data_IF_407156799991
#
_entry.id   IF_407156799991
#
_cell.length_a   1.000
_cell.length_b   1.000
_cell.length_c   1.000
_cell.angle_alpha   90.00
_cell.angle_beta   90.00
_cell.angle_gamma   90.00
#
_symmetry.space_group_name_H-M   'P 1'
#
loop_
_entity.id
_entity.type
_entity.pdbx_description
1 polymer ?
#
# COMPACT_ATOMS: atom_id res chain seq x y z
N UNK A 1 3.97 12.32 -1.20
CA UNK A 1 4.05 11.29 -2.32
C UNK A 1 4.56 11.63 -3.74
N UNK A 2 4.16 12.40 -4.44
CA UNK A 2 4.59 12.77 -5.66
C UNK A 2 6.08 13.26 -5.66
N UNK A 3 6.49 13.89 -4.82
CA UNK A 3 7.80 14.83 -4.55
C UNK A 3 8.61 13.27 -4.43
N UNK A 4 8.74 12.68 -3.93
CA UNK A 4 9.55 11.42 -3.34
C UNK A 4 9.54 10.77 -4.94
N UNK A 5 8.35 10.12 -5.08
CA UNK A 5 8.36 9.52 -6.29
C UNK A 5 8.60 9.76 -7.53
N UNK A 6 8.86 11.40 -8.14
CA UNK A 6 9.88 12.54 -8.53
C UNK A 6 11.47 12.06 -8.72
N UNK A 7 11.59 12.19 -7.31
CA UNK A 7 13.08 12.23 -6.93
C UNK A 7 13.26 10.19 -7.43
N UNK A 8 12.93 9.79 -7.12
CA UNK A 8 13.20 8.08 -7.46
C UNK A 8 13.16 8.23 -8.83
N UNK A 9 12.35 8.94 -9.56
CA UNK A 9 12.49 8.82 -11.11
C UNK A 9 13.88 9.51 -11.69
N UNK A 10 13.98 10.50 -11.03
CA UNK A 10 15.51 10.94 -11.43
C UNK A 10 16.75 10.09 -10.79
N UNK A 11 16.99 9.00 -10.32
CA UNK A 11 17.70 8.45 -9.39
C UNK A 11 18.18 8.04 -8.23
N UNK A 12 17.50 9.13 -7.55
CA UNK A 12 18.10 9.42 -6.19
C UNK A 12 17.33 8.50 -4.56
N UNK A 13 17.77 7.55 -5.18
CA UNK A 13 17.17 6.14 -4.25
C UNK A 13 17.50 7.16 -2.69
N UNK A 14 18.37 7.09 -1.89
CA UNK A 14 18.67 7.42 -0.67
C UNK A 14 17.52 8.37 0.14
N UNK A 15 17.94 9.57 -1.15
CA UNK A 15 17.00 10.56 -0.91
C UNK A 15 15.60 10.60 -1.00
N UNK A 16 15.06 10.09 -1.67
CA UNK A 16 13.30 9.75 -1.60
C UNK A 16 13.22 8.79 -0.68
N UNK A 17 13.98 7.49 0.20
CA UNK A 17 14.13 6.85 1.15
C UNK A 17 14.04 7.60 2.52
N UNK A 18 14.82 8.76 2.77
CA UNK A 18 15.05 9.78 3.48
C UNK A 18 13.55 10.90 3.24
N UNK A 19 13.07 11.53 2.41
CA UNK A 19 12.05 12.26 2.12
C UNK A 19 10.56 11.05 2.26
N UNK A 20 10.61 10.14 2.21
CA UNK A 20 9.48 9.27 2.78
C UNK A 20 8.96 8.64 4.04
N UNK A 21 10.33 9.05 5.48
CA UNK A 21 9.67 9.10 6.55
C UNK A 21 9.17 10.34 6.99
N UNK A 22 9.12 11.41 6.71
CA UNK A 22 8.60 12.44 7.06
C UNK A 22 7.04 12.88 6.57
N UNK A 23 7.31 12.29 5.19
CA UNK A 23 6.10 12.32 4.32
C UNK A 23 4.66 11.20 4.81
N UNK A 24 5.04 10.49 5.29
CA UNK A 24 4.74 9.20 5.78
C UNK A 24 4.00 9.24 7.38
N UNK A 25 4.90 9.88 8.27
CA UNK A 25 4.83 10.56 9.39
C UNK A 25 3.63 11.50 9.51
N UNK A 26 3.92 12.78 8.55
CA UNK A 26 3.02 13.98 8.51
C UNK A 26 1.24 13.35 7.73
N UNK A 27 1.57 12.35 7.24
CA UNK A 27 0.39 11.75 6.29
C UNK A 27 -0.55 10.73 7.48
N UNK A 28 -0.16 10.41 8.59
CA UNK A 28 -0.45 9.68 9.67
C UNK A 28 -0.96 10.75 10.55
N UNK A 29 -0.39 11.67 10.75
CA UNK A 29 -0.34 12.70 12.40
C UNK A 29 -1.70 13.56 11.74
N UNK A 30 -1.91 13.78 10.43
CA UNK A 30 -2.94 14.69 9.77
C UNK A 30 -4.44 13.68 9.88
N UNK A 31 -4.27 12.86 9.64
CA UNK A 31 -4.90 11.49 9.49
C UNK A 31 -5.55 11.54 11.28
N UNK A 32 -4.57 11.63 12.16
CA UNK A 32 -4.98 11.16 14.01
C UNK A 32 -5.54 12.73 14.19
N UNK A 33 -5.18 13.97 13.75
CA UNK A 33 -5.91 15.49 14.22
C UNK A 33 -7.17 15.19 13.31
N UNK A 34 -7.60 15.04 12.46
CA UNK A 34 -9.31 15.64 11.81
C UNK A 34 -9.96 14.39 12.70
N UNK A 35 -9.58 13.45 13.24
CA UNK A 35 -10.26 12.91 13.86
C UNK A 35 -10.64 13.41 15.65
N UNK A 36 -9.37 13.65 15.99
CA UNK A 36 -9.24 14.37 17.26
C UNK A 36 -9.64 15.58 17.59
N UNK A 37 -10.13 16.44 16.55
CA UNK A 37 -10.31 17.90 16.18
C UNK A 37 -12.22 17.98 15.78
N UNK A 38 -12.73 16.74 15.54
CA UNK A 38 -13.90 16.47 15.01
C UNK A 38 -14.33 16.90 13.89
N UNK A 39 -13.11 17.43 13.06
CA UNK A 39 -13.53 17.45 11.81
C UNK A 39 -13.58 16.59 10.95
N UNK A 40 -13.50 15.01 11.26
CA UNK A 40 -13.49 14.03 10.11
C UNK A 40 -15.25 13.86 9.83
N UNK A 41 -15.19 13.95 8.46
CA UNK A 41 -16.34 13.43 7.47
C UNK A 41 -16.51 12.08 7.07
N UNK A 42 -17.25 11.41 6.63
CA UNK A 42 -17.66 10.31 6.02
C UNK A 42 -16.76 10.66 4.53
N UNK A 43 -17.53 11.72 3.33
CA UNK A 43 -16.55 12.12 2.87
C UNK A 43 -15.31 12.15 2.65
N UNK A 44 -15.04 12.94 3.62
CA UNK A 44 -13.56 13.16 3.72
C UNK A 44 -12.64 12.01 3.80
N UNK A 45 -12.31 11.14 4.90
CA UNK A 45 -12.22 9.79 4.99
C UNK A 45 -12.39 9.37 4.19
N UNK A 46 -13.53 8.87 2.76
CA UNK A 46 -13.20 8.27 1.56
C UNK A 46 -12.29 9.04 0.54
N UNK A 47 -11.96 10.38 0.35
CA UNK A 47 -11.28 11.12 -0.54
C UNK A 47 -9.83 11.03 -0.31
N UNK A 48 -9.66 10.55 1.04
CA UNK A 48 -8.16 10.83 1.42
C UNK A 48 -7.70 9.51 1.33
N UNK A 49 -7.99 8.82 1.67
CA UNK A 49 -8.05 7.43 1.35
C UNK A 49 -8.24 7.20 -0.38
N UNK A 50 -8.59 7.51 -0.79
CA UNK A 50 -8.66 7.78 -2.49
C UNK A 50 -7.38 8.15 -3.35
N UNK A 51 -7.39 9.61 -2.36
CA UNK A 51 -5.78 10.02 -2.58
C UNK A 51 -4.88 9.21 -2.59
N UNK A 52 -4.52 8.65 -1.18
CA UNK A 52 -3.77 7.40 -0.61
C UNK A 52 -3.59 6.45 -1.67
N UNK A 53 -4.36 6.16 -2.47
CA UNK A 53 -4.01 5.36 -3.50
C UNK A 53 -3.45 5.89 -4.20
N UNK A 54 -3.91 6.75 -5.21
CA UNK A 54 -3.45 7.72 -6.42
C UNK A 54 -1.29 7.71 -5.92
N UNK A 55 -1.34 8.32 -4.21
CA UNK A 55 -0.15 8.60 -3.81
C UNK A 55 0.54 7.55 -3.72
N UNK A 56 0.01 6.07 -3.63
CA UNK A 56 0.84 5.27 -3.28
C UNK A 56 1.32 4.42 -5.09
N UNK A 57 0.67 4.64 -5.66
CA UNK A 57 0.26 4.39 -7.61
C UNK A 57 1.68 5.06 -7.71
N UNK A 58 1.83 6.52 -7.86
CA UNK A 58 2.70 7.34 -8.34
C UNK A 58 4.28 6.86 -7.65
N UNK A 59 4.31 6.95 -6.15
CA UNK A 59 5.75 6.50 -5.89
C UNK A 59 5.83 4.78 -6.43
N UNK A 60 4.84 4.19 -7.04
CA UNK A 60 5.43 2.85 -7.70
C UNK A 60 6.39 3.46 -9.34
N UNK A 61 5.08 4.07 -9.47
CA UNK A 61 5.84 4.72 -11.13
C UNK A 61 7.63 5.19 -11.27
N UNK A 62 7.21 6.04 -10.17
CA UNK A 62 8.57 6.19 -9.73
C UNK A 62 9.74 5.53 -9.80
N UNK A 63 9.60 4.51 -9.16
CA UNK A 63 10.63 3.18 -8.99
C UNK A 63 10.46 2.00 -10.44
N UNK A 64 9.34 2.46 -10.81
CA UNK A 64 9.14 1.57 -12.47
C UNK A 64 10.00 2.41 -13.56
N UNK A 65 9.93 4.00 -13.23
CA UNK A 65 10.86 4.61 -14.39
C UNK A 65 12.37 4.66 -13.82
N UNK A 66 12.78 4.64 -12.71
CA UNK A 66 13.66 4.10 -12.13
C UNK A 66 14.44 2.82 -12.93
N UNK A 67 13.96 1.30 -12.88
CA UNK A 67 14.19 0.44 -13.56
C UNK A 67 13.50 0.33 -14.71
N UNK A 68 13.40 1.64 -15.79
CA UNK A 68 12.98 1.22 -16.78
C UNK A 68 13.34 0.27 -17.59
N UNK A 69 12.69 -0.62 -18.73
CA UNK A 69 12.99 -1.53 -19.37
C UNK A 69 12.17 -2.96 -19.12
N UNK A 70 12.74 -4.15 -19.83
CA UNK A 70 11.70 -5.28 -19.59
C UNK A 70 12.79 -6.23 -18.65
N UNK A 71 13.72 -5.67 -17.38
CA UNK A 71 13.80 -6.10 -15.87
C UNK A 71 13.59 -6.84 -15.16
N UNK A 72 14.21 -7.47 -13.90
CA UNK A 72 13.09 -8.28 -13.35
C UNK A 72 12.63 -7.31 -12.08
N UNK A 73 13.01 -5.81 -11.69
CA UNK A 73 12.80 -5.06 -11.08
C UNK A 73 11.33 -4.48 -11.44
N UNK A 74 11.44 -4.49 -12.97
CA UNK A 74 9.87 -3.93 -13.26
C UNK A 74 9.05 -4.99 -13.15
N UNK A 75 9.30 -6.18 -13.26
CA UNK A 75 8.02 -7.14 -12.85
C UNK A 75 7.78 -7.22 -11.43
N UNK A 76 8.89 -6.77 -10.87
CA UNK A 76 8.92 -7.07 -9.22
C UNK A 76 8.08 -5.92 -8.63
N UNK A 77 7.99 -4.14 -9.46
CA UNK A 77 7.13 -3.40 -9.17
C UNK A 77 5.79 -3.39 -9.90
N UNK A 78 5.80 -3.99 -10.56
CA UNK A 78 3.90 -4.29 -10.72
C UNK A 78 3.22 -5.12 -10.26
N UNK A 79 4.09 -6.49 -9.58
CA UNK A 79 3.94 -7.10 -8.51
C UNK A 79 3.69 -6.38 -7.43
N UNK A 80 4.60 -6.11 -7.00
CA UNK A 80 4.26 -5.07 -5.50
C UNK A 80 2.97 -4.55 -5.50
N UNK A 81 3.16 -3.38 -6.27
CA UNK A 81 2.16 -2.17 -6.62
C UNK A 81 0.35 -2.88 -7.13
N UNK A 82 0.61 -4.02 -7.54
CA UNK A 82 -0.73 -5.28 -7.66
C UNK A 82 -1.21 -5.52 -6.49
N UNK A 83 -0.55 -5.77 -5.78
CA UNK A 83 -0.48 -6.64 -4.12
C UNK A 83 -0.69 -5.69 -3.49
N UNK A 84 -0.37 -4.57 -3.48
CA UNK A 84 -0.85 -3.07 -2.56
C UNK A 84 -1.90 -2.81 -2.79
N UNK A 85 -2.52 -2.46 -3.71
CA UNK A 85 -3.82 -2.30 -4.68
C UNK A 85 -4.58 -3.25 -4.14
N UNK A 86 -4.51 -4.64 -4.05
CA UNK A 86 -5.21 -5.66 -3.97
C UNK A 86 -5.56 -5.98 -2.08
N UNK A 87 -4.54 -5.44 -1.64
CA UNK A 87 -4.48 -5.20 -0.28
C UNK A 87 -5.80 -4.75 0.32
N UNK A 88 -5.70 -3.40 -0.26
CA UNK A 88 -6.36 -2.43 -0.02
C UNK A 88 -7.99 -2.72 -0.16
N UNK A 89 -7.87 -2.90 -1.82
CA UNK A 89 -9.52 -3.21 -2.21
C UNK A 89 -9.94 -4.67 -1.54
N UNK A 90 -9.02 -5.78 -1.31
CA UNK A 90 -9.79 -6.60 -0.30
C UNK A 90 -10.41 -6.75 0.85
N UNK A 91 -9.83 -5.86 1.50
CA UNK A 91 -10.50 -4.83 2.79
C UNK A 91 -11.40 -4.53 3.04
N UNK A 92 -11.51 -3.24 1.56
CA UNK A 92 -12.60 -2.51 1.48
C UNK A 92 -14.07 -3.43 0.72
N UNK A 93 -14.23 -4.24 -0.12
CA UNK A 93 -14.68 -4.90 -0.38
C UNK A 93 -15.47 -6.03 0.89
N UNK A 94 -14.75 -6.82 1.40
CA UNK A 94 -14.94 -7.18 2.84
C UNK A 94 -15.89 -6.44 3.37
N UNK A 95 -15.11 -5.50 4.23
CA UNK A 95 -15.84 -4.31 4.80
C UNK A 95 -17.89 -3.94 4.12
N UNK A 96 -17.60 -3.65 2.91
CA UNK A 96 -18.65 -4.12 2.19
C UNK A 96 -19.32 -4.77 1.94
N UNK A 97 -19.47 -5.99 2.32
CA UNK A 97 -19.93 -7.22 2.43
C UNK A 97 -20.81 -6.95 4.12
N UNK A 98 -19.87 -6.56 4.89
CA UNK A 98 -20.24 -6.45 6.17
C UNK A 98 -19.22 -7.52 7.10
N UNK A 99 -18.31 -8.03 6.33
CA UNK A 99 -17.24 -8.81 7.02
C UNK A 99 -15.84 -8.01 7.61
N UNK A 100 -15.86 -7.93 8.52
CA UNK A 100 -14.86 -7.13 9.16
C UNK A 100 -13.45 -7.73 8.48
N UNK A 101 -12.56 -7.16 7.85
CA UNK A 101 -11.33 -7.80 7.43
C UNK A 101 -10.03 -6.82 7.99
N UNK A 102 -10.09 -7.23 9.12
CA UNK A 102 -8.38 -6.20 9.95
C UNK A 102 -6.98 -7.72 9.63
N UNK A 103 -7.54 -8.29 9.18
CA UNK A 103 -6.45 -9.63 9.38
C UNK A 103 -4.96 -9.04 8.04
N UNK A 104 -3.93 -9.63 8.01
CA UNK A 104 -3.20 -9.38 6.82
C UNK A 104 -1.98 -9.46 7.57
N UNK A 105 -0.86 -10.14 7.67
CA UNK A 105 0.67 -10.01 8.05
C UNK A 105 1.28 -8.34 7.01
N UNK A 106 0.97 -7.97 5.96
CA UNK A 106 1.53 -6.92 5.61
C UNK A 106 0.85 -5.70 4.97
N UNK A 107 0.68 -4.81 6.34
CA UNK A 107 -0.28 -3.72 5.76
C UNK A 107 0.88 -2.44 5.37
N UNK A 108 -0.22 -1.52 5.32
CA UNK A 108 0.37 -0.48 4.54
C UNK A 108 2.09 0.01 5.33
N UNK A 109 1.85 0.08 6.68
CA UNK A 109 3.18 0.92 7.35
C UNK A 109 4.20 -0.41 6.95
N UNK A 110 3.89 -1.75 7.26
CA UNK A 110 5.51 -2.82 6.63
C UNK A 110 5.57 -2.49 5.30
N UNK A 111 4.89 -2.67 4.35
CA UNK A 111 5.34 -2.21 3.23
C UNK A 111 6.01 -1.03 3.31
N UNK A 112 5.83 -0.19 3.98
CA UNK A 112 6.60 1.39 3.82
C UNK A 112 8.01 1.16 4.38
N UNK A 113 7.87 0.73 5.73
CA UNK A 113 9.14 0.34 6.61
C UNK A 113 10.01 -0.23 5.17
N UNK A 114 9.43 -1.55 4.69
CA UNK A 114 10.94 -1.88 3.61
C UNK A 114 10.79 -0.95 2.85
N UNK A 115 10.36 -1.02 1.96
CA UNK A 115 10.48 0.24 0.92
C UNK A 115 11.60 1.63 1.47
N UNK A 116 11.18 2.29 2.30
CA UNK A 116 12.20 2.92 2.95
C UNK A 116 13.62 2.64 3.59
N UNK A 117 14.04 1.28 4.24
CA UNK A 117 14.57 0.66 4.03
C UNK A 117 15.42 0.16 2.61
N UNK A 118 15.16 -0.23 1.78
CA UNK A 118 15.72 -1.01 0.46
C UNK A 118 15.73 0.27 -0.04
N UNK A 119 15.14 1.42 0.09
CA UNK A 119 15.96 2.62 -0.89
C UNK A 119 17.06 3.39 -0.11
N UNK A 120 17.44 3.49 1.60
CA UNK A 120 18.29 3.72 2.22
C UNK A 120 19.76 2.88 2.20
N UNK A 121 19.41 1.88 2.09
CA UNK A 121 20.47 0.73 1.55
C UNK A 121 20.60 0.30 0.34
N UNK A 122 19.96 0.89 -0.90
CA UNK A 122 20.33 1.02 -2.04
C UNK A 122 20.04 -0.61 -2.48
N UNK A 123 19.58 -1.22 -1.89
CA UNK A 123 18.34 -2.82 -1.99
C UNK A 123 17.55 -2.56 -2.34
N UNK A 124 17.41 -2.03 -3.25
CA UNK A 124 15.52 -1.86 -3.92
C UNK A 124 15.39 -2.89 -4.59
N UNK A 125 16.32 -3.92 -5.21
CA UNK A 125 15.70 -5.43 -5.91
C UNK A 125 15.18 -5.86 -4.49
N UNK A 126 16.14 -5.96 -3.39
CA UNK A 126 15.31 -6.83 -2.20
C UNK A 126 14.24 -6.49 -1.28
N UNK A 127 13.98 -5.39 -1.54
CA UNK A 127 12.72 -4.52 -0.98
C UNK A 127 11.86 -4.73 -2.19
N UNK A 128 11.38 -5.26 -3.48
CA UNK A 128 10.85 -5.24 -4.18
C UNK A 128 10.50 -6.84 -4.03
N UNK A 129 11.50 -7.76 -3.79
CA UNK A 129 11.14 -8.97 -3.91
C UNK A 129 9.91 -9.23 -2.87
N UNK A 130 10.64 -8.32 -1.43
CA UNK A 130 9.65 -8.92 -0.01
C UNK A 130 8.04 -8.33 -0.80
N UNK A 131 8.03 -7.25 -1.13
CA UNK A 131 7.18 -6.33 -1.66
C UNK A 131 6.31 -6.94 -1.77
N UNK A 132 6.62 -7.44 -3.24
CA UNK A 132 6.06 -8.66 -4.18
C UNK A 132 5.35 -9.32 -3.76
N UNK A 133 6.14 -10.43 -3.12
CA UNK A 133 5.57 -11.65 -2.38
C UNK A 133 4.70 -11.37 -1.07
N UNK A 134 4.90 -11.10 -0.32
CA UNK A 134 4.27 -10.60 1.23
C UNK A 134 2.61 -9.74 0.87
N UNK A 135 2.92 -8.58 0.05
CA UNK A 135 1.57 -7.99 -0.50
C UNK A 135 0.76 -9.35 -1.04
N UNK A 136 1.11 -10.27 -1.59
CA UNK A 136 -0.12 -10.55 -2.92
C UNK A 136 0.03 -11.84 -1.98
N UNK A 137 0.70 -12.60 -0.85
CA UNK A 137 0.32 -13.27 0.12
C UNK A 137 -0.59 -12.91 1.41
N UNK A 138 -0.57 -11.57 1.39
CA UNK A 138 -1.49 -10.74 2.57
C UNK A 138 -2.71 -10.97 1.32
N UNK A 139 -3.29 -10.74 0.06
CA UNK A 139 -4.25 -11.07 -0.44
C UNK A 139 -4.86 -12.26 -0.18
N UNK A 140 -4.16 -13.15 -0.47
CA UNK A 140 -4.69 -14.72 -0.35
C UNK A 140 -5.27 -15.29 0.90
N UNK A 141 -4.29 -14.10 2.14
CA UNK A 141 -4.64 -14.36 3.47
C UNK A 141 -6.11 -13.54 3.66
N UNK A 142 -6.48 -12.12 3.08
CA UNK A 142 -8.20 -11.67 3.41
C UNK A 142 -9.01 -12.20 2.54
N UNK A 143 -8.52 -13.36 1.58
CA UNK A 143 -9.48 -14.01 0.61
C UNK A 143 -9.89 -15.57 1.67
N UNK A 144 -9.41 -16.26 1.92
CA UNK A 144 -9.45 -17.37 2.83
C UNK A 144 -10.07 -16.67 4.35
N UNK A 145 -9.61 -15.48 4.52
CA UNK A 145 -10.32 -15.35 6.25
C UNK A 145 -11.81 -14.98 5.28
N UNK A 146 -12.08 -14.60 4.52
CA UNK A 146 -13.33 -13.69 3.93
C UNK A 146 -14.29 -14.96 3.65
N UNK A 147 -13.80 -15.71 2.93
CA UNK A 147 -14.46 -17.06 2.53
C UNK A 147 -15.06 -17.98 4.19
N UNK A 148 -13.39 -18.00 5.12
CA UNK A 148 -14.02 -18.51 5.93
C UNK A 148 -15.42 -18.14 6.83
N UNK A 149 -15.23 -16.45 6.95
CA UNK A 149 -16.65 -15.79 7.48
C UNK A 149 -17.79 -16.08 6.59
N UNK A 150 -17.50 -16.11 5.24
CA UNK A 150 -19.02 -16.31 5.02
C UNK A 150 -19.57 -17.46 4.87
N UNK A 151 -18.87 -19.04 4.65
CA UNK A 151 -18.91 -20.21 5.12
C UNK A 151 -19.98 -20.71 6.32
N UNK A 152 -19.44 -19.44 7.10
CA UNK A 152 -20.53 -19.67 8.59
C UNK A 152 -21.72 -19.04 8.65
N UNK A 153 -22.16 -18.29 7.09
CA UNK A 153 -23.36 -17.95 7.56
C UNK A 153 -24.40 -18.73 6.14
N UNK A 154 -25.76 -19.29 7.15
CA UNK A 154 -26.49 -20.14 5.91
C UNK A 154 -26.60 -18.96 4.67
N UNK A 155 -26.46 -19.30 3.71
CA UNK A 155 -26.57 -18.92 2.42
C UNK A 155 -28.04 -18.15 2.15
N UNK A 156 -28.34 -16.52 2.42
CA UNK A 156 -29.25 -16.20 2.11
C UNK A 156 -29.42 -16.08 0.81
N UNK A 157 -30.26 -16.93 -0.12
CA UNK A 157 -30.79 -16.91 -1.37
C UNK A 157 -30.78 -15.53 -1.40
N UNK A 158 -29.80 -14.98 -2.93
CA UNK A 158 -29.84 -13.75 -3.42
C UNK A 158 -30.39 -14.45 -4.66
#
# INVERSE_FOLDING_TARGET
MLGVAYVLALGHQRVAGLLLIPVALFDALDGALARLTGKATSFGAFFDSTLDRFAEIALYLGLLYLHRGLTLESVLVYLAITGSLMVSYTRARAEGLGVQCKVGLFTRMERLAVLVVGLLLEQTLLALIILAIFSNLTVLQRVWHVRRATSQEPTRDQ
#
